data_IF_660885325163
#
_entry.id   IF_660885325163
#
_cell.length_a   1.000
_cell.length_b   1.000
_cell.length_c   1.000
_cell.angle_alpha   90.00
_cell.angle_beta   90.00
_cell.angle_gamma   90.00
#
_symmetry.space_group_name_H-M   'P 1'
#
loop_
_entity.id
_entity.type
_entity.pdbx_description
1 polymer ?
#
# COMPACT_ATOMS: atom_id res chain seq x y z
N UNK A 1 -3.64 16.45 -4.27
CA UNK A 1 -3.46 15.57 -3.58
C UNK A 1 -2.98 15.03 -3.76
N UNK A 2 -3.12 13.47 -2.61
CA UNK A 2 -1.75 12.66 -2.05
C UNK A 2 -1.93 11.28 -2.21
N UNK A 3 -1.37 10.35 -2.77
CA UNK A 3 -1.18 8.89 -3.06
C UNK A 3 0.09 8.38 -1.99
N UNK A 4 -1.20 7.68 -0.88
CA UNK A 4 0.47 7.26 -0.26
C UNK A 4 0.83 6.06 -0.54
N UNK A 5 1.82 5.41 -0.61
CA UNK A 5 2.33 4.07 -1.05
C UNK A 5 3.41 3.55 -0.12
N UNK A 6 2.74 2.12 0.19
CA UNK A 6 3.90 1.31 1.56
C UNK A 6 4.16 0.46 0.25
N UNK A 7 5.21 -0.72 0.64
CA UNK A 7 5.69 -1.24 0.04
C UNK A 7 5.70 -2.30 1.13
N UNK A 8 5.48 -4.08 0.95
CA UNK A 8 4.92 -4.97 2.22
C UNK A 8 6.50 -5.58 2.29
N UNK A 9 7.77 -5.49 1.78
CA UNK A 9 8.84 -5.87 2.55
C UNK A 9 10.21 -4.46 3.29
N UNK A 10 9.41 -3.56 3.08
CA UNK A 10 9.83 -1.96 3.38
C UNK A 10 9.83 -2.12 5.00
N UNK A 11 10.58 -2.74 6.25
CA UNK A 11 10.87 -2.24 7.31
C UNK A 11 12.07 -1.62 7.96
N UNK A 12 11.84 -1.54 8.88
CA UNK A 12 13.62 -0.79 9.57
C UNK A 12 14.28 -1.79 9.89
N UNK A 13 15.59 -1.60 10.14
CA UNK A 13 16.95 -2.39 10.38
C UNK A 13 17.43 -3.44 9.30
N UNK A 14 17.85 -4.94 9.84
CA UNK A 14 18.51 -5.58 8.80
C UNK A 14 17.97 -6.88 9.57
N UNK A 15 18.57 -8.12 8.84
CA UNK A 15 18.12 -9.34 9.27
C UNK A 15 19.66 -9.41 10.32
N UNK A 16 19.14 -9.81 11.83
CA UNK A 16 19.77 -9.99 12.80
C UNK A 16 19.19 -11.27 13.80
N UNK A 17 19.96 -11.55 14.40
CA UNK A 17 20.43 -12.46 15.16
C UNK A 17 19.84 -12.89 16.53
N UNK A 18 18.44 -12.82 17.42
CA UNK A 18 17.78 -11.85 18.41
C UNK A 18 18.07 -13.36 19.34
N UNK A 19 19.02 -14.65 19.48
CA UNK A 19 19.36 -15.75 20.09
C UNK A 19 20.11 -15.04 21.25
N UNK A 20 20.28 -15.18 22.31
CA UNK A 20 21.38 -15.21 23.31
C UNK A 20 21.94 -16.18 23.44
N UNK A 21 22.82 -15.96 23.96
CA UNK A 21 23.82 -17.67 24.43
C UNK A 21 23.98 -17.27 25.80
N UNK A 22 23.69 -16.77 26.36
CA UNK A 22 23.43 -16.72 28.04
C UNK A 22 22.16 -16.98 28.21
N UNK A 23 21.06 -16.87 27.46
CA UNK A 23 19.89 -17.75 28.08
C UNK A 23 19.72 -18.42 28.55
N UNK A 24 20.45 -19.67 28.28
CA UNK A 24 20.52 -20.65 29.06
C UNK A 24 21.05 -21.07 30.26
N UNK A 25 22.36 -20.13 30.92
CA UNK A 25 22.83 -20.07 32.34
C UNK A 25 21.56 -19.32 33.25
N UNK A 26 20.91 -18.53 32.77
CA UNK A 26 19.75 -17.94 33.68
C UNK A 26 18.28 -18.35 33.84
N UNK A 27 18.12 -19.70 32.72
CA UNK A 27 17.05 -20.39 32.57
C UNK A 27 16.23 -21.01 34.04
N UNK A 28 17.24 -21.09 34.85
CA UNK A 28 16.88 -21.67 36.48
C UNK A 28 16.74 -20.88 37.30
N UNK A 29 17.61 -19.80 37.39
CA UNK A 29 16.92 -18.60 37.98
C UNK A 29 15.48 -18.28 37.72
N UNK A 30 15.41 -18.19 36.53
CA UNK A 30 13.91 -17.36 35.75
C UNK A 30 12.94 -18.39 36.28
N UNK A 31 13.08 -19.72 35.98
CA UNK A 31 11.96 -20.70 36.58
C UNK A 31 11.90 -20.77 38.20
N UNK A 32 13.04 -20.64 38.89
CA UNK A 32 12.96 -20.74 40.44
C UNK A 32 12.53 -18.93 40.92
N UNK A 33 12.34 -18.07 40.31
CA UNK A 33 11.53 -16.34 40.32
C UNK A 33 9.86 -17.26 39.86
N UNK A 34 10.01 -17.39 39.20
CA UNK A 34 8.30 -17.72 38.75
C UNK A 34 8.10 -18.45 40.04
N UNK A 35 8.26 -19.69 40.03
CA UNK A 35 7.57 -20.50 41.31
C UNK A 35 7.80 -20.05 42.39
N UNK A 36 8.27 -19.20 42.99
CA UNK A 36 8.38 -17.96 44.22
C UNK A 36 7.26 -16.94 44.04
N UNK A 37 6.57 -16.65 42.84
CA UNK A 37 6.24 -16.01 42.67
C UNK A 37 6.31 -14.51 42.71
N UNK A 38 7.96 -14.61 41.86
CA UNK A 38 8.29 -13.11 41.82
C UNK A 38 8.99 -12.70 40.41
N UNK A 39 7.40 -12.49 39.91
CA UNK A 39 7.45 -12.47 38.23
C UNK A 39 8.17 -11.31 37.61
N UNK A 40 8.00 -10.18 38.47
CA UNK A 40 8.58 -9.02 38.09
C UNK A 40 10.11 -8.73 37.79
N UNK A 41 10.70 -9.92 39.03
CA UNK A 41 12.73 -10.18 38.41
C UNK A 41 12.53 -10.83 37.96
N UNK A 42 11.76 -12.32 37.06
CA UNK A 42 11.61 -12.80 36.22
C UNK A 42 11.63 -12.16 35.02
N UNK A 43 10.66 -11.10 34.93
CA UNK A 43 10.66 -10.83 33.72
C UNK A 43 11.83 -9.74 33.43
N UNK A 44 12.25 -8.99 34.48
CA UNK A 44 13.76 -8.49 34.05
C UNK A 44 14.36 -9.13 33.83
N UNK A 45 14.90 -10.20 34.39
CA UNK A 45 16.28 -11.24 33.73
C UNK A 45 15.69 -12.15 32.26
N UNK A 46 14.24 -12.12 32.23
CA UNK A 46 14.05 -12.25 30.70
C UNK A 46 14.51 -11.21 30.40
N UNK A 47 14.38 -9.78 30.27
CA UNK A 47 14.65 -8.83 28.96
C UNK A 47 16.22 -8.52 28.96
N UNK A 48 16.73 -9.00 30.27
CA UNK A 48 18.40 -8.41 30.06
C UNK A 48 19.02 -9.65 29.49
N UNK A 49 18.89 -11.14 29.41
CA UNK A 49 19.12 -11.91 29.14
C UNK A 49 18.99 -12.83 27.84
N UNK A 50 17.50 -12.98 27.83
CA UNK A 50 16.68 -13.67 26.64
C UNK A 50 16.42 -12.99 24.92
N UNK A 51 16.22 -11.60 25.27
CA UNK A 51 15.78 -11.07 24.40
C UNK A 51 17.38 -9.95 23.82
N UNK A 52 17.35 -10.21 22.59
CA UNK A 52 18.69 -9.52 22.26
C UNK A 52 18.30 -8.59 20.69
N UNK A 53 18.10 -7.07 20.96
CA UNK A 53 17.87 -6.61 19.99
C UNK A 53 15.88 -6.23 20.17
N UNK A 54 15.48 -5.42 19.33
CA UNK A 54 14.12 -4.93 19.10
C UNK A 54 13.25 -5.82 19.43
N UNK A 55 12.17 -6.14 19.95
CA UNK A 55 10.71 -6.76 19.80
C UNK A 55 10.41 -6.53 18.45
N UNK A 56 10.53 -6.78 17.27
CA UNK A 56 9.97 -6.64 15.95
C UNK A 56 10.62 -5.48 15.49
N UNK A 57 11.04 -5.25 14.03
CA UNK A 57 10.90 -4.05 13.56
C UNK A 57 9.65 -3.33 13.11
N UNK A 58 9.74 -2.01 12.89
CA UNK A 58 8.84 -1.00 12.54
C UNK A 58 8.57 -1.42 11.24
N UNK A 59 7.24 -1.30 10.72
CA UNK A 59 6.66 -0.96 9.26
C UNK A 59 6.90 0.36 8.81
N UNK A 60 7.47 0.43 7.64
CA UNK A 60 7.90 2.06 7.27
C UNK A 60 6.79 2.47 6.26
N UNK A 61 6.67 3.55 6.13
CA UNK A 61 5.90 4.15 5.24
C UNK A 61 7.26 4.95 4.17
N UNK A 62 6.58 4.12 2.82
CA UNK A 62 7.83 4.27 1.83
C UNK A 62 7.87 5.95 1.38
N UNK A 63 6.74 6.76 0.84
CA UNK A 63 6.36 8.13 1.20
C UNK A 63 5.07 8.19 0.30
N UNK A 64 5.07 9.17 -0.75
CA UNK A 64 4.04 9.50 -1.50
C UNK A 64 4.21 10.21 -2.66
N UNK A 65 3.24 10.07 -3.35
CA UNK A 65 3.04 10.68 -4.56
C UNK A 65 1.76 11.83 -4.38
N UNK A 66 2.31 12.91 -4.28
CA UNK A 66 1.72 14.91 -4.73
C UNK A 66 1.07 14.99 -5.88
N UNK A 67 -0.16 14.89 -6.19
CA UNK A 67 -0.55 15.58 -7.88
C UNK A 67 -1.12 16.18 -7.43
N UNK A 68 -0.88 17.76 -8.33
CA UNK A 68 -1.25 19.26 -8.33
C UNK A 68 -2.22 19.66 -9.35
N UNK A 69 -3.11 20.06 -9.02
CA UNK A 69 -3.70 20.06 -10.11
C UNK A 69 -4.73 21.46 -10.53
N UNK A 70 -4.18 22.18 -9.30
CA UNK A 70 -4.54 24.18 -9.09
C UNK A 70 -5.73 24.00 -8.94
N UNK A 71 -6.92 23.52 -9.28
CA UNK A 71 -8.27 23.30 -9.38
C UNK A 71 -8.57 23.32 -7.47
N UNK A 72 -9.73 24.75 -7.73
CA UNK A 72 -10.10 25.50 -6.19
C UNK A 72 -11.98 24.97 -6.55
N UNK A 73 -12.62 25.27 -5.82
CA UNK A 73 -13.94 25.20 -5.93
C UNK A 73 -14.63 24.46 -7.13
N UNK A 74 -14.46 22.94 -6.83
CA UNK A 74 -14.92 22.42 -7.62
C UNK A 74 -16.16 22.05 -6.76
N UNK A 75 -17.25 21.57 -8.39
CA UNK A 75 -18.49 21.14 -7.90
C UNK A 75 -18.95 19.75 -8.82
N UNK A 76 -19.92 19.08 -8.19
CA UNK A 76 -20.01 18.05 -8.94
C UNK A 76 -19.09 16.49 -8.29
N UNK A 77 -18.33 16.99 -7.10
CA UNK A 77 -17.47 16.16 -6.34
C UNK A 77 -18.31 15.05 -6.16
N UNK A 78 -17.30 13.60 -7.09
CA UNK A 78 -17.68 12.59 -6.64
C UNK A 78 -16.50 11.25 -6.24
N UNK A 79 -16.47 10.51 -5.46
CA UNK A 79 -15.53 9.93 -5.05
C UNK A 79 -15.96 8.39 -4.51
N UNK A 80 -15.48 7.12 -5.44
CA UNK A 80 -15.95 5.98 -4.99
C UNK A 80 -15.13 5.02 -5.23
N UNK A 81 -15.30 3.81 -4.48
CA UNK A 81 -14.36 3.10 -4.73
C UNK A 81 -15.08 1.59 -4.67
N UNK A 82 -15.36 0.77 -5.98
CA UNK A 82 -15.82 -0.17 -6.60
C UNK A 82 -15.42 -1.49 -5.65
N UNK A 83 -15.81 -2.11 -5.01
CA UNK A 83 -15.44 -3.43 -4.45
C UNK A 83 -15.68 -4.48 -5.34
N UNK A 84 -16.66 -4.45 -6.23
CA UNK A 84 -16.74 -5.58 -7.20
C UNK A 84 -15.51 -5.62 -8.53
N UNK A 85 -14.74 -4.86 -8.25
CA UNK A 85 -13.58 -4.92 -9.43
C UNK A 85 -12.26 -4.03 -8.48
N UNK A 86 -12.15 -3.95 -7.35
CA UNK A 86 -11.34 -2.72 -6.90
C UNK A 86 -10.66 -1.64 -7.68
N UNK A 87 -11.62 -0.29 -8.07
CA UNK A 87 -10.95 0.30 -8.52
C UNK A 87 -11.66 1.75 -7.64
N UNK A 88 -10.89 2.79 -7.63
CA UNK A 88 -11.22 4.02 -6.83
C UNK A 88 -10.87 4.83 -8.03
N UNK A 89 -12.35 5.63 -7.94
CA UNK A 89 -12.60 6.36 -9.13
C UNK A 89 -12.93 7.70 -8.39
N UNK A 90 -12.93 8.94 -8.81
CA UNK A 90 -12.87 10.69 -8.57
C UNK A 90 -13.31 11.07 -9.72
N UNK A 91 -14.45 12.20 -9.98
CA UNK A 91 -14.83 12.98 -10.66
C UNK A 91 -15.15 14.11 -10.13
N UNK A 92 -15.28 15.14 -10.93
CA UNK A 92 -15.81 17.07 -10.18
C UNK A 92 -15.98 17.55 -11.56
N UNK A 93 -16.07 18.58 -11.67
CA UNK A 93 -16.14 19.55 -12.71
C UNK A 93 -15.76 20.88 -11.89
N UNK A 94 -14.69 21.86 -13.40
CA UNK A 94 -14.26 22.90 -13.11
C UNK A 94 -13.87 23.79 -14.21
N UNK A 95 -13.93 24.76 -13.98
CA UNK A 95 -14.61 25.88 -14.59
C UNK A 95 -15.07 25.06 -16.09
N UNK A 96 -16.39 24.20 -15.94
CA UNK A 96 -17.13 23.89 -17.01
C UNK A 96 -16.86 22.41 -17.58
N UNK A 97 -15.75 22.27 -16.82
CA UNK A 97 -14.95 20.90 -17.89
C UNK A 97 -14.90 20.09 -16.78
N UNK A 98 -15.53 18.38 -16.79
CA UNK A 98 -14.97 17.72 -16.43
C UNK A 98 -14.14 16.65 -16.09
N UNK A 99 -13.29 16.43 -15.00
CA UNK A 99 -12.29 15.80 -14.72
C UNK A 99 -12.47 13.99 -13.85
N UNK A 100 -12.00 13.40 -14.30
CA UNK A 100 -11.99 11.83 -13.92
C UNK A 100 -10.91 11.19 -13.96
N UNK A 101 -10.47 10.59 -12.97
CA UNK A 101 -9.33 9.71 -12.65
C UNK A 101 -9.92 8.50 -11.71
N UNK A 102 -9.44 7.22 -12.45
CA UNK A 102 -9.49 5.89 -12.40
C UNK A 102 -8.44 5.06 -11.61
N UNK A 103 -8.55 4.56 -10.65
CA UNK A 103 -6.41 4.21 -9.77
C UNK A 103 -7.07 2.63 -9.41
N UNK A 104 -6.60 2.01 -9.81
CA UNK A 104 -5.91 0.47 -9.16
C UNK A 104 -4.50 -0.23 -8.97
N UNK A 105 -4.54 -1.04 -8.38
CA UNK A 105 -3.41 -1.87 -7.94
C UNK A 105 -3.55 -3.13 -8.59
N UNK A 106 -3.00 -3.93 -9.82
CA UNK A 106 -3.03 -4.63 -10.38
C UNK A 106 -1.60 -5.70 -9.89
N UNK A 107 -2.53 -6.94 -9.58
CA UNK A 107 -1.74 -8.25 -8.97
C UNK A 107 -1.24 -8.66 -9.77
N UNK A 108 -1.81 -8.73 -11.17
CA UNK A 108 -1.26 -9.46 -12.24
C UNK A 108 0.24 -8.66 -12.80
N UNK A 109 0.39 -7.54 -13.15
CA UNK A 109 1.50 -6.53 -13.47
C UNK A 109 2.40 -5.75 -12.84
N UNK A 110 2.12 -6.23 -11.16
CA UNK A 110 2.30 -5.81 -9.95
C UNK A 110 2.84 -4.17 -10.17
N UNK A 111 1.74 -3.61 -10.45
CA UNK A 111 2.11 -2.22 -10.54
C UNK A 111 0.49 -1.40 -10.22
N UNK A 112 0.64 0.09 -9.43
CA UNK A 112 -0.50 0.82 -9.79
C UNK A 112 -0.52 1.87 -10.72
N UNK A 113 -1.54 1.73 -10.96
CA UNK A 113 -2.11 2.22 -12.32
C UNK A 113 -2.79 3.49 -11.83
N UNK A 114 -2.74 4.36 -12.56
CA UNK A 114 -4.00 5.53 -12.19
C UNK A 114 -3.89 6.60 -13.69
N UNK A 115 -4.82 6.55 -13.79
CA UNK A 115 -5.24 7.24 -15.49
C UNK A 115 -6.26 8.89 -15.09
N UNK A 116 -5.66 9.88 -15.59
CA UNK A 116 -6.44 11.09 -15.55
C UNK A 116 -6.97 11.56 -16.81
N UNK A 117 -8.32 11.98 -16.77
CA UNK A 117 -8.79 12.33 -17.93
C UNK A 117 -10.05 13.48 -18.31
N UNK A 118 -9.98 14.25 -18.86
CA UNK A 118 -10.49 15.32 -19.09
C UNK A 118 -11.45 15.39 -19.95
N UNK A 119 -13.03 15.75 -20.81
CA UNK A 119 -13.65 15.78 -21.47
C UNK A 119 -13.15 16.86 -22.35
N UNK A 120 -12.61 17.70 -22.23
CA UNK A 120 -12.22 18.79 -22.90
C UNK A 120 -10.60 18.37 -23.59
N UNK A 121 -10.65 18.38 -25.12
CA UNK A 121 -9.25 18.59 -25.24
C UNK A 121 -8.16 19.15 -24.57
N UNK A 122 -6.70 19.31 -24.54
CA UNK A 122 -5.80 20.07 -23.61
C UNK A 122 -6.46 20.60 -22.46
N UNK A 123 -7.11 19.96 -21.57
CA UNK A 123 -7.27 20.48 -20.51
C UNK A 123 -7.37 20.25 -19.47
N UNK A 124 -6.02 18.98 -19.67
CA UNK A 124 -5.79 18.67 -18.38
C UNK A 124 -3.74 18.97 -18.03
N UNK A 125 -3.77 19.70 -17.08
CA UNK A 125 -2.64 20.36 -16.60
C UNK A 125 -2.08 19.84 -15.08
N UNK A 126 -1.18 19.16 -15.14
CA UNK A 126 -1.14 18.62 -13.01
C UNK A 126 0.70 18.65 -12.74
N UNK A 127 0.73 18.99 -12.04
CA UNK A 127 2.41 18.26 -11.32
C UNK A 127 2.16 16.97 -10.56
N UNK A 128 3.20 16.55 -10.50
CA UNK A 128 3.44 14.89 -9.81
C UNK A 128 4.81 15.23 -9.10
N UNK A 129 4.59 15.04 -7.93
CA UNK A 129 6.10 14.72 -7.41
C UNK A 129 6.10 13.78 -6.19
N UNK A 130 7.11 13.25 -5.74
CA UNK A 130 7.27 11.79 -4.73
C UNK A 130 8.17 13.30 -3.43
N UNK A 131 7.42 13.02 -2.63
CA UNK A 131 8.31 12.70 -1.14
C UNK A 131 8.11 12.08 -0.01
N UNK A 132 9.28 11.45 0.98
CA UNK A 132 8.74 10.92 1.67
C UNK A 132 9.36 11.55 2.82
N UNK A 133 8.79 10.66 4.10
CA UNK A 133 9.46 11.15 5.69
C UNK A 133 10.69 10.71 6.23
N UNK A 134 11.24 9.22 4.83
CA UNK A 134 12.65 8.95 4.95
C UNK A 134 13.90 9.89 4.40
N UNK A 135 14.95 9.57 4.87
CA UNK A 135 16.07 9.89 3.65
C UNK A 135 15.88 9.42 2.30
N UNK A 136 15.77 10.17 1.58
CA UNK A 136 15.51 10.08 0.03
C UNK A 136 16.28 10.51 -1.12
N UNK A 137 17.03 9.92 -2.16
CA UNK A 137 17.41 10.73 -3.60
C UNK A 137 16.02 10.58 -4.61
N UNK A 138 15.95 11.50 -5.51
CA UNK A 138 14.72 11.46 -6.52
C UNK A 138 15.66 11.89 -7.25
N UNK A 139 15.42 11.57 -8.40
CA UNK A 139 15.42 11.73 -9.62
C UNK A 139 14.74 11.29 -11.02
N UNK A 140 14.80 11.73 -11.91
CA UNK A 140 14.65 12.06 -13.47
C UNK A 140 15.10 10.76 -14.01
N UNK A 141 14.81 9.96 -14.66
CA UNK A 141 15.24 8.94 -15.37
C UNK A 141 14.30 9.03 -17.48
N UNK A 142 15.61 9.26 -18.36
CA UNK A 142 15.43 9.52 -20.09
C UNK A 142 14.99 8.23 -20.28
N UNK A 143 15.69 6.89 -20.34
CA UNK A 143 16.55 5.82 -20.57
C UNK A 143 15.97 5.07 -19.62
N UNK A 144 15.06 3.54 -19.93
CA UNK A 144 14.52 2.81 -19.19
C UNK A 144 15.43 1.28 -19.73
N UNK A 145 15.77 0.64 -19.19
CA UNK A 145 15.89 -0.65 -19.26
C UNK A 145 15.08 -1.62 -19.62
N UNK A 146 14.46 -2.14 -20.93
CA UNK A 146 13.33 -3.23 -21.53
C UNK A 146 12.68 -2.07 -22.27
N UNK A 147 12.61 -0.44 -22.28
CA UNK A 147 11.64 0.29 -23.21
C UNK A 147 12.20 0.76 -24.68
N UNK A 148 12.18 1.05 -25.22
CA UNK A 148 13.00 1.83 -26.55
C UNK A 148 12.46 3.35 -26.35
N UNK A 149 12.93 3.89 -26.65
CA UNK A 149 12.76 5.56 -27.03
C UNK A 149 12.68 6.23 -25.79
N UNK A 150 12.40 7.56 -25.30
CA UNK A 150 13.02 8.67 -24.08
C UNK A 150 11.46 8.32 -23.32
N UNK A 151 11.71 8.18 -22.50
CA UNK A 151 10.81 8.07 -20.94
C UNK A 151 10.35 8.79 -20.10
N UNK A 152 9.51 9.44 -19.54
CA UNK A 152 9.41 9.99 -18.88
C UNK A 152 8.77 9.88 -17.24
N UNK A 153 10.38 9.36 -16.66
CA UNK A 153 9.91 8.52 -15.63
C UNK A 153 10.57 8.78 -14.15
N UNK A 154 10.03 8.99 -12.69
CA UNK A 154 10.79 9.16 -11.90
C UNK A 154 11.15 8.30 -10.97
N UNK A 155 12.19 8.21 -10.41
CA UNK A 155 13.03 7.13 -9.89
C UNK A 155 13.19 7.88 -8.09
N UNK A 156 12.65 7.47 -7.17
CA UNK A 156 12.71 7.76 -5.87
C UNK A 156 13.25 6.78 -4.81
N UNK A 157 14.81 6.52 -4.18
CA UNK A 157 15.71 5.27 -3.81
C UNK A 157 15.43 6.11 -2.34
N UNK A 158 14.67 5.08 -1.32
CA UNK A 158 14.44 5.70 -0.18
C UNK A 158 15.16 4.72 0.85
N UNK A 159 16.23 5.39 2.22
CA UNK A 159 16.74 4.88 2.64
C UNK A 159 15.58 4.09 3.85
N UNK A 160 15.76 2.82 4.62
CA UNK A 160 15.67 2.51 5.42
C UNK A 160 15.82 2.95 6.95
N UNK A 161 15.59 2.78 7.84
CA UNK A 161 16.37 3.38 9.23
C UNK A 161 16.47 2.31 10.42
N UNK A 162 17.68 2.72 11.28
CA UNK A 162 18.38 1.75 12.12
C UNK A 162 16.93 1.72 13.62
N UNK A 163 17.00 0.75 13.91
CA UNK A 163 16.11 0.10 15.12
C UNK A 163 16.82 -0.22 16.05
N UNK A 164 16.85 0.30 17.75
CA UNK A 164 17.64 -0.58 19.00
C UNK A 164 18.48 -1.50 18.65
N UNK A 165 19.47 -0.43 17.48
CA UNK A 165 21.11 -0.98 17.60
C UNK A 165 21.16 -2.01 16.36
N UNK A 166 19.89 -2.06 15.75
CA UNK A 166 20.04 -2.61 14.35
C UNK A 166 20.56 -1.51 13.45
N UNK A 167 21.05 -1.98 12.50
CA UNK A 167 21.29 -1.28 11.45
C UNK A 167 20.69 -1.03 10.21
N UNK A 168 20.34 -0.22 9.40
CA UNK A 168 19.46 0.11 8.71
C UNK A 168 20.06 -0.93 7.44
N UNK A 169 19.19 -1.48 7.19
CA UNK A 169 19.58 -2.76 5.84
C UNK A 169 18.81 -3.04 4.72
N UNK A 170 17.34 -2.43 4.82
CA UNK A 170 16.53 -2.48 3.93
C UNK A 170 16.90 -0.98 3.14
N UNK A 171 16.71 -0.81 1.85
CA UNK A 171 16.15 0.00 1.08
C UNK A 171 14.67 -0.21 -0.26
N UNK A 172 14.26 0.83 0.01
CA UNK A 172 13.30 0.83 -1.49
C UNK A 172 13.39 1.40 -2.63
N UNK A 173 13.23 1.40 -3.43
CA UNK A 173 13.03 2.04 -4.84
C UNK A 173 11.23 2.21 -5.26
N UNK A 174 10.66 3.50 -5.79
CA UNK A 174 9.79 3.71 -6.30
C UNK A 174 10.19 4.37 -8.11
N UNK A 175 8.97 3.48 -8.25
CA UNK A 175 9.50 4.51 -9.96
C UNK A 175 8.22 4.48 -10.52
N UNK A 176 7.68 6.20 -11.15
CA UNK A 176 6.74 6.52 -11.39
C UNK A 176 6.96 7.22 -12.79
N UNK A 177 6.59 6.07 -13.89
CA UNK A 177 6.52 6.17 -15.35
C UNK A 177 5.00 6.78 -15.35
N UNK A 178 5.46 8.04 -16.45
CA UNK A 178 3.98 8.72 -17.22
C UNK A 178 4.32 8.53 -18.53
N UNK A 179 3.11 8.30 -19.06
CA UNK A 179 2.46 8.59 -20.65
C UNK A 179 1.08 9.34 -20.24
N UNK A 180 1.81 10.36 -21.87
CA UNK A 180 0.54 11.44 -21.57
C UNK A 180 0.22 12.05 -22.94
N UNK A 181 -0.87 12.42 -24.01
CA UNK A 181 -1.26 12.80 -24.89
C UNK A 181 -0.62 14.35 -24.92
N UNK A 182 -0.78 15.19 -23.80
CA UNK A 182 0.21 16.58 -23.95
C UNK A 182 1.79 16.51 -23.14
N UNK A 183 2.16 18.04 -23.18
CA UNK A 183 4.15 17.80 -23.08
C UNK A 183 3.88 17.59 -21.51
N UNK A 184 5.40 17.18 -21.40
CA UNK A 184 5.59 16.49 -20.29
C UNK A 184 6.91 17.07 -19.75
N UNK A 185 6.87 17.72 -19.34
CA UNK A 185 8.29 18.72 -18.52
C UNK A 185 8.64 18.22 -17.31
N UNK A 186 10.58 17.90 -17.23
CA UNK A 186 10.85 17.63 -16.01
C UNK A 186 10.93 18.77 -15.41
N UNK A 187 11.06 18.16 -13.70
CA UNK A 187 11.41 18.95 -13.00
C UNK A 187 12.61 18.57 -11.61
N UNK A 188 13.04 19.09 -10.95
CA UNK A 188 14.35 18.17 -9.73
C UNK A 188 13.45 17.21 -9.51
N UNK A 189 12.44 17.10 -8.66
CA UNK A 189 11.48 16.26 -7.69
C UNK A 189 10.26 15.48 -8.59
N UNK A 190 10.46 15.90 -9.89
CA UNK A 190 9.06 15.31 -10.36
C UNK A 190 9.00 15.76 -11.88
N UNK A 191 7.38 16.28 -12.31
CA UNK A 191 7.45 16.75 -13.14
C UNK A 191 6.11 17.05 -13.29
N UNK A 192 5.90 18.07 -14.46
CA UNK A 192 4.57 18.79 -15.21
C UNK A 192 4.19 18.51 -16.54
N UNK A 193 2.68 18.37 -16.41
CA UNK A 193 1.73 17.80 -17.86
C UNK A 193 1.26 19.06 -17.97
N UNK A 194 1.47 19.02 -19.21
CA UNK A 194 0.74 20.11 -19.75
C UNK A 194 -0.35 19.97 -21.21
N UNK A 195 -1.43 20.83 -21.04
CA UNK A 195 -2.00 20.47 -22.19
C UNK A 195 -2.40 19.57 -22.88
N UNK A 196 -2.84 18.19 -21.63
CA UNK A 196 -3.07 17.10 -22.11
C UNK A 196 -4.71 17.08 -21.92
N UNK A 197 -5.60 15.59 -22.90
CA UNK A 197 -6.90 15.34 -22.76
C UNK A 197 -6.62 13.99 -21.58
N UNK A 198 -5.35 13.22 -21.74
CA UNK A 198 -5.25 11.77 -20.56
C UNK A 198 -3.79 11.69 -20.28
N UNK A 199 -3.92 11.50 -19.61
CA UNK A 199 -2.36 11.04 -18.70
C UNK A 199 -3.02 9.44 -17.66
N UNK A 200 -1.54 8.25 -17.72
CA UNK A 200 -1.53 7.29 -17.16
C UNK A 200 -0.12 7.12 -16.25
N UNK A 201 0.11 7.21 -15.45
CA UNK A 201 0.73 7.08 -14.18
C UNK A 201 0.91 5.33 -13.39
N UNK A 202 1.96 5.37 -14.33
CA UNK A 202 2.72 3.41 -14.12
C UNK A 202 3.27 3.71 -12.91
N UNK A 203 2.88 3.31 -11.28
CA UNK A 203 3.62 3.10 -10.19
C UNK A 203 4.04 1.53 -9.36
N UNK A 204 5.66 1.39 -9.73
CA UNK A 204 5.93 0.25 -9.26
C UNK A 204 6.77 0.82 -7.53
N UNK A 205 6.90 -0.30 -7.02
CA UNK A 205 7.85 -0.36 -5.61
C UNK A 205 8.71 -1.27 -5.66
N UNK A 206 10.02 -1.49 -5.20
CA UNK A 206 10.36 -2.62 -4.99
C UNK A 206 11.27 -2.15 -3.68
N UNK A 207 11.87 -3.10 -2.71
CA UNK A 207 12.90 -3.95 -1.78
C UNK A 207 14.10 -4.57 -2.35
N UNK A 208 15.11 -4.42 -1.73
CA UNK A 208 16.37 -5.32 -1.77
C UNK A 208 16.08 -6.50 -1.14
N UNK A 209 15.02 -6.45 -0.23
CA UNK A 209 14.24 -7.91 0.52
C UNK A 209 14.23 -8.86 -0.41
N UNK A 210 14.91 -10.25 0.02
CA UNK A 210 14.80 -11.25 -0.41
C UNK A 210 14.29 -12.44 0.46
N UNK A 211 14.70 -12.49 1.19
CA UNK A 211 14.13 -13.32 2.96
C UNK A 211 14.48 -12.57 3.87
N UNK A 212 13.73 -13.43 5.01
CA UNK A 212 14.76 -12.78 6.14
C UNK A 212 15.76 -12.79 7.06
N UNK A 213 16.70 -13.89 6.12
CA UNK A 213 18.52 -13.78 5.98
C UNK A 213 19.25 -12.69 5.27
N UNK A 214 18.08 -12.15 3.99
CA UNK A 214 18.73 -12.36 2.67
C UNK A 214 18.23 -10.64 2.15
N UNK A 215 19.35 -9.42 2.67
CA UNK A 215 18.93 -7.95 1.78
C UNK A 215 19.34 -7.96 0.66
N UNK A 216 19.80 -8.54 0.40
CA UNK A 216 20.85 -8.31 -1.61
C UNK A 216 20.36 -8.00 -2.77
N UNK A 217 19.23 -8.35 -2.54
CA UNK A 217 18.18 -7.88 -3.72
C UNK A 217 18.01 -7.05 -4.55
N UNK A 218 17.76 -7.00 -6.00
CA UNK A 218 17.80 -5.79 -7.04
C UNK A 218 16.47 -5.06 -6.60
N UNK A 219 16.36 -3.86 -6.50
CA UNK A 219 14.72 -3.57 -6.38
C UNK A 219 14.97 -2.47 -7.82
N UNK A 220 15.40 -1.97 -8.73
CA UNK A 220 15.85 -1.64 -9.66
C UNK A 220 15.66 -2.72 -11.07
N UNK A 221 15.73 -3.44 -10.56
CA UNK A 221 15.57 -4.71 -12.05
C UNK A 221 14.41 -5.11 -12.06
N UNK A 222 13.77 -5.17 -10.62
CA UNK A 222 12.10 -5.68 -10.23
C UNK A 222 11.16 -4.79 -10.79
N UNK A 223 12.12 -3.13 -10.30
CA UNK A 223 10.48 -2.06 -11.54
C UNK A 223 11.00 -2.07 -12.20
N UNK A 224 12.24 -1.85 -13.20
CA UNK A 224 12.00 -2.17 -14.42
C UNK A 224 11.41 -3.96 -15.39
N UNK A 225 12.03 -4.36 -14.78
CA UNK A 225 10.76 -5.81 -15.38
C UNK A 225 9.57 -5.14 -14.94
N UNK A 226 8.84 -4.83 -14.28
CA UNK A 226 7.25 -4.55 -14.47
C UNK A 226 6.92 -3.34 -14.98
N UNK A 227 7.49 -1.99 -15.04
CA UNK A 227 7.13 -0.79 -15.94
C UNK A 227 7.46 -1.81 -17.52
N UNK A 228 8.51 -2.42 -17.98
CA UNK A 228 8.00 -2.56 -19.12
C UNK A 228 7.81 -3.79 -20.08
N UNK A 229 7.07 -4.23 -18.61
CA UNK A 229 6.06 -5.22 -19.09
C UNK A 229 4.59 -4.52 -19.26
N UNK A 230 4.01 -3.25 -18.60
CA UNK A 230 3.15 -2.30 -18.79
C UNK A 230 3.08 -1.40 -19.86
N UNK A 231 4.43 -1.04 -19.99
CA UNK A 231 4.41 0.25 -21.03
C UNK A 231 4.07 -0.13 -22.77
N UNK A 232 3.14 0.70 -22.98
CA UNK A 232 2.40 0.91 -24.21
C UNK A 232 1.44 -0.13 -24.11
N UNK A 233 0.78 -0.58 -23.17
CA UNK A 233 -0.41 -1.29 -23.29
C UNK A 233 -1.46 -0.39 -23.00
N UNK A 234 -2.69 -0.87 -23.76
CA UNK A 234 -4.02 -0.02 -23.63
C UNK A 234 -4.43 0.46 -22.27
N UNK A 235 -4.44 1.13 -21.51
CA UNK A 235 -4.77 1.04 -20.49
C UNK A 235 -7.02 0.12 -20.30
N UNK A 236 -7.08 -0.02 -21.19
CA UNK A 236 -8.51 -0.99 -21.27
C UNK A 236 -8.02 -2.52 -20.47
N UNK A 237 -7.05 -2.89 -21.38
CA UNK A 237 -6.60 -3.95 -21.44
C UNK A 237 -6.15 -4.39 -19.81
N UNK A 238 -5.30 -3.22 -18.96
CA UNK A 238 -4.78 -3.37 -18.12
C UNK A 238 -5.85 -3.65 -16.86
N UNK A 239 -6.58 -2.70 -16.99
CA UNK A 239 -7.80 -3.06 -16.19
C UNK A 239 -8.73 -3.66 -16.37
N UNK A 240 -8.60 -4.54 -17.48
CA UNK A 240 -9.84 -5.86 -17.61
C UNK A 240 -8.69 -6.94 -17.28
N UNK A 241 -7.71 -7.02 -17.22
CA UNK A 241 -7.03 -8.21 -16.69
C UNK A 241 -6.90 -7.77 -14.94
N UNK A 242 -6.70 -6.99 -14.32
CA UNK A 242 -6.81 -6.65 -13.26
C UNK A 242 -8.41 -7.09 -12.64
N UNK A 243 -9.52 -6.82 -13.18
CA UNK A 243 -10.76 -6.93 -12.57
C UNK A 243 -11.05 -8.36 -12.88
N UNK A 244 -10.30 -9.12 -14.04
CA UNK A 244 -10.60 -11.01 -14.17
C UNK A 244 -9.73 -11.21 -12.72
N UNK A 245 -8.52 -10.79 -12.72
CA UNK A 245 -7.99 -11.25 -11.54
C UNK A 245 -8.43 -11.41 -9.97
N UNK A 246 -8.73 -10.41 -9.58
CA UNK A 246 -9.33 -9.62 -8.65
C UNK A 246 -10.54 -10.59 -8.37
N UNK A 247 -11.57 -10.73 -9.51
CA UNK A 247 -12.40 -11.38 -9.24
C UNK A 247 -12.58 -12.94 -8.99
N UNK A 248 -11.39 -13.28 -9.33
CA UNK A 248 -11.29 -14.92 -9.26
C UNK A 248 -11.14 -14.82 -7.77
N UNK A 249 -10.85 -14.36 -6.63
CA UNK A 249 -11.02 -14.33 -5.39
C UNK A 249 -12.46 -13.65 -4.71
N UNK A 250 -12.85 -12.04 -5.40
CA UNK A 250 -14.00 -11.51 -5.23
C UNK A 250 -15.11 -12.22 -5.11
N UNK A 251 -15.60 -12.68 -6.32
CA UNK A 251 -16.35 -13.37 -6.38
C UNK A 251 -17.01 -14.76 -6.42
N UNK A 252 -15.81 -15.46 -5.38
CA UNK A 252 -15.93 -17.04 -4.78
C UNK A 252 -17.20 -16.54 -3.39
N UNK A 253 -17.79 -15.44 -2.68
CA UNK A 253 -18.71 -15.53 -1.78
C UNK A 253 -19.52 -14.12 -2.28
N UNK A 254 -20.83 -14.31 -2.05
CA UNK A 254 -21.91 -13.34 -2.32
C UNK A 254 -22.46 -12.71 -1.25
N UNK A 255 -22.92 -11.84 -0.13
CA UNK A 255 -23.81 -12.04 0.50
C UNK A 255 -24.87 -10.55 0.07
N UNK A 256 -25.99 -11.54 0.11
CA UNK A 256 -26.99 -10.02 -0.19
C UNK A 256 -27.95 -9.76 0.88
N UNK A 257 -28.22 -9.28 1.08
CA UNK A 257 -29.36 -8.71 2.22
C UNK A 257 -30.39 -7.95 1.91
N UNK A 258 -31.51 -7.65 2.55
CA UNK A 258 -32.21 -6.72 2.03
C UNK A 258 -31.90 -5.33 2.14
N UNK A 259 -32.54 -4.71 1.33
CA UNK A 259 -31.83 -3.19 1.43
C UNK A 259 -32.76 -1.79 1.69
N UNK A 260 -32.44 -0.98 2.78
CA UNK A 260 -33.28 -0.27 3.27
C UNK A 260 -33.40 1.31 2.32
N UNK A 261 -33.76 2.16 3.43
CA UNK A 261 -34.34 3.57 2.24
C UNK A 261 -32.65 4.34 2.16
N UNK A 262 -31.92 3.85 3.55
CA UNK A 262 -30.51 4.05 3.57
C UNK A 262 -29.32 3.48 2.42
N UNK A 263 -29.69 2.83 1.94
CA UNK A 263 -28.69 1.74 1.12
C UNK A 263 -28.07 2.63 -0.17
N UNK A 264 -29.08 3.79 -0.30
CA UNK A 264 -28.32 4.72 -1.66
C UNK A 264 -27.60 6.38 -0.94
N UNK A 265 -27.18 5.87 0.15
CA UNK A 265 -27.12 7.42 0.94
C UNK A 265 -25.20 7.18 0.53
N UNK A 266 -24.42 8.28 0.42
CA UNK A 266 -23.17 8.04 0.87
C UNK A 266 -22.56 7.46 1.47
N UNK A 267 -21.29 6.74 1.74
CA UNK A 267 -21.01 5.71 2.84
C UNK A 267 -20.87 6.35 4.53
N UNK A 268 -20.35 7.24 4.31
CA UNK A 268 -19.96 8.11 5.67
C UNK A 268 -21.71 8.71 6.38
N UNK A 269 -22.65 9.25 5.30
CA UNK A 269 -23.94 9.20 6.06
C UNK A 269 -24.69 7.98 6.69
N UNK A 270 -24.53 6.82 5.95
CA UNK A 270 -24.83 5.70 5.92
C UNK A 270 -24.25 4.96 7.23
N UNK A 271 -23.21 5.00 7.01
CA UNK A 271 -22.47 4.88 8.65
C UNK A 271 -23.34 5.23 9.95
N UNK A 272 -23.33 6.82 9.67
CA UNK A 272 -23.95 7.68 10.64
C UNK A 272 -26.01 7.39 11.16
N UNK A 273 -26.32 7.04 10.01
CA UNK A 273 -27.49 6.54 10.05
C UNK A 273 -27.35 5.10 10.76
N UNK A 274 -27.09 4.31 10.66
CA UNK A 274 -26.55 3.13 11.11
C UNK A 274 -26.10 3.09 12.47
N UNK A 275 -25.91 3.35 12.85
CA UNK A 275 -25.32 4.29 14.34
C UNK A 275 -26.33 4.80 15.39
N UNK A 276 -27.52 5.04 14.91
CA UNK A 276 -28.49 5.35 15.30
C UNK A 276 -29.95 4.15 15.59
N UNK A 277 -29.92 3.36 14.19
CA UNK A 277 -31.22 2.53 13.99
C UNK A 277 -29.80 1.43 12.84
N UNK A 278 -29.81 0.48 13.54
CA UNK A 278 -29.19 -1.07 12.76
C UNK A 278 -29.77 -1.30 12.02
N UNK A 279 -31.15 -0.98 11.66
CA UNK A 279 -31.53 -1.52 10.31
C UNK A 279 -31.42 -1.82 9.15
N UNK A 280 -30.21 -1.06 8.72
CA UNK A 280 -29.71 -1.05 7.46
C UNK A 280 -29.65 -2.43 7.08
N UNK A 281 -30.11 -3.43 6.94
CA UNK A 281 -29.08 -5.22 6.98
C UNK A 281 -27.77 -4.87 5.56
N UNK A 282 -28.23 -4.35 4.56
CA UNK A 282 -27.79 -3.95 3.52
C UNK A 282 -26.21 -3.30 3.31
N UNK A 283 -25.86 -2.55 4.83
CA UNK A 283 -24.79 -1.86 5.29
C UNK A 283 -24.08 -3.25 5.64
N UNK A 284 -24.63 -4.48 6.58
CA UNK A 284 -23.85 -5.23 6.93
C UNK A 284 -23.19 -5.97 5.73
N UNK A 285 -23.71 -6.04 5.14
CA UNK A 285 -23.58 -6.89 3.35
C UNK A 285 -22.02 -6.18 3.05
N UNK A 286 -22.17 -5.05 3.00
CA UNK A 286 -21.76 -4.09 2.37
C UNK A 286 -19.89 -4.44 3.44
N UNK A 287 -20.46 -4.06 4.57
CA UNK A 287 -19.35 -4.68 5.89
C UNK A 287 -18.50 -5.48 5.51
N UNK A 288 -19.16 -6.86 5.76
CA UNK A 288 -18.52 -7.93 5.41
C UNK A 288 -17.95 -7.80 3.91
N UNK A 289 -18.24 -7.36 2.49
CA UNK A 289 -17.64 -7.49 1.05
C UNK A 289 -15.87 -6.37 1.21
N UNK A 290 -16.51 -5.76 2.11
CA UNK A 290 -15.52 -4.82 2.31
C UNK A 290 -14.40 -5.05 3.27
N UNK A 291 -14.53 -5.99 4.30
CA UNK A 291 -13.70 -6.39 4.90
C UNK A 291 -12.78 -7.41 3.99
N UNK A 292 -13.42 -8.04 3.14
CA UNK A 292 -13.08 -9.18 2.33
C UNK A 292 -12.32 -8.47 1.32
N UNK A 293 -12.73 -7.37 0.59
CA UNK A 293 -11.74 -6.44 -0.27
C UNK A 293 -10.54 -5.98 0.37
N UNK A 294 -10.34 -5.79 1.82
CA UNK A 294 -9.11 -5.28 2.61
C UNK A 294 -8.43 -6.59 3.37
N UNK A 295 -8.77 -7.73 2.97
CA UNK A 295 -7.61 -8.99 3.33
C UNK A 295 -7.43 -9.36 1.39
N UNK A 296 -8.04 -9.48 0.86
CA UNK A 296 -7.58 -9.52 -0.96
C UNK A 296 -6.89 -8.88 -1.14
N UNK A 297 -6.54 -7.20 -1.11
CA UNK A 297 -6.11 -6.19 -0.95
C UNK A 297 -4.58 -6.09 -0.29
N UNK A 298 -4.46 -6.41 0.83
CA UNK A 298 -2.81 -6.99 1.63
C UNK A 298 -2.64 -7.88 1.85
N UNK A 299 -3.38 -8.75 1.26
CA UNK A 299 -2.26 -10.59 1.30
C UNK A 299 -2.56 -11.23 0.36
N UNK A 300 -1.70 -11.55 -0.50
CA UNK A 300 -1.69 -12.36 -1.85
C UNK A 300 -0.47 -13.61 -1.66
N UNK A 301 -0.69 -14.67 -2.11
CA UNK A 301 -0.01 -15.75 -2.29
C UNK A 301 1.25 -15.18 -3.23
N UNK A 302 2.42 -15.67 -2.41
CA UNK A 302 3.76 -15.59 -2.76
C UNK A 302 4.47 -14.19 -1.97
N UNK A 303 3.07 -13.05 -1.70
CA UNK A 303 3.59 -11.88 -0.87
C UNK A 303 4.29 -12.15 0.89
N UNK A 304 4.04 -10.98 1.38
CA UNK A 304 3.72 -10.58 2.93
C UNK A 304 2.79 -11.14 3.61
N UNK A 305 2.07 -11.80 4.48
CA UNK A 305 0.79 -11.50 5.32
C UNK A 305 0.68 -10.33 5.38
N UNK A 306 -0.76 -9.92 6.27
CA UNK A 306 -1.17 -8.74 6.25
C UNK A 306 -0.66 -8.41 7.78
N UNK A 307 -0.32 -7.38 7.77
CA UNK A 307 0.24 -6.41 9.04
C UNK A 307 -0.40 -6.24 10.46
N UNK A 308 -0.14 -5.52 11.38
CA UNK A 308 -1.52 -5.09 11.93
C UNK A 308 -2.45 -3.88 11.03
N UNK A 309 -1.73 -3.07 10.22
CA UNK A 309 -2.24 -2.34 9.78
C UNK A 309 -2.51 -2.65 8.02
N UNK A 310 -2.67 -4.51 7.70
CA UNK A 310 -2.44 -4.73 6.86
C UNK A 310 -1.16 -4.62 5.98
N UNK A 311 -1.25 -3.02 5.01
CA UNK A 311 -0.02 -2.79 3.98
C UNK A 311 -0.46 -1.66 4.21
N UNK A 312 -1.16 -0.67 5.07
CA UNK A 312 -1.58 0.65 4.74
C UNK A 312 -0.98 1.65 6.18
N UNK A 313 0.31 2.19 6.02
CA UNK A 313 0.75 2.80 7.22
C UNK A 313 1.44 4.09 6.07
N UNK A 314 1.13 5.70 7.12
CA UNK A 314 1.15 6.71 7.12
C UNK A 314 2.52 7.11 7.59
N UNK A 315 2.57 6.27 8.72
CA UNK A 315 3.56 6.82 9.86
C UNK A 315 4.75 6.64 10.32
N UNK A 316 6.02 7.19 10.64
CA UNK A 316 6.76 6.45 11.03
C UNK A 316 6.86 5.88 12.15
N UNK A 317 5.72 5.91 13.50
CA UNK A 317 5.41 5.59 14.30
C UNK A 317 4.15 5.31 14.25
N UNK A 318 3.82 4.18 13.49
CA UNK A 318 2.70 3.23 13.77
C UNK A 318 2.17 2.94 15.02
N UNK A 319 0.92 2.99 15.37
CA UNK A 319 0.66 2.10 16.76
C UNK A 319 1.13 0.73 16.55
N UNK A 320 1.93 0.48 17.70
CA UNK A 320 2.57 -0.83 17.66
C UNK A 320 3.52 -1.04 16.36
N UNK A 321 4.15 -0.35 16.05
CA UNK A 321 5.28 -0.62 14.66
C UNK A 321 4.72 -0.95 13.55
N UNK A 322 3.11 -1.10 13.14
CA UNK A 322 2.42 -1.68 12.50
C UNK A 322 2.93 -3.03 12.16
N UNK A 323 3.59 -4.18 13.34
CA UNK A 323 4.77 -5.16 13.07
C UNK A 323 3.90 -6.83 13.12
N UNK A 324 4.08 -7.61 13.10
CA UNK A 324 3.49 -8.78 13.40
C UNK A 324 2.94 -9.09 14.66
N UNK A 325 1.88 -8.90 15.15
CA UNK A 325 1.89 -9.40 16.53
C UNK A 325 1.14 -10.80 16.59
N UNK A 326 1.89 -11.91 16.73
CA UNK A 326 1.68 -13.44 16.22
C UNK A 326 0.42 -14.30 17.20
N UNK A 327 0.43 -13.43 18.61
CA UNK A 327 -0.55 -14.09 19.49
C UNK A 327 -1.49 -13.64 19.77
N UNK A 328 -2.63 -13.11 18.65
CA UNK A 328 -3.44 -12.62 18.67
C UNK A 328 -4.04 -12.07 17.41
N UNK A 329 -3.23 -10.56 16.72
CA UNK A 329 -3.72 -9.87 15.96
C UNK A 329 -3.37 -10.85 14.54
N UNK A 330 -2.69 -11.16 14.19
CA UNK A 330 -2.27 -11.99 12.84
C UNK A 330 -3.37 -12.46 12.67
N UNK A 331 -3.92 -13.69 13.54
CA UNK A 331 -4.63 -14.35 13.99
C UNK A 331 -6.24 -13.69 13.46
N UNK A 332 -6.49 -13.09 14.04
CA UNK A 332 -7.00 -11.75 13.99
C UNK A 332 -7.95 -11.53 12.38
N UNK A 333 -6.83 -10.71 12.00
CA UNK A 333 -6.77 -10.61 10.51
C UNK A 333 -7.26 -11.90 9.68
N UNK A 334 -6.71 -13.24 9.70
CA UNK A 334 -7.03 -14.26 9.13
C UNK A 334 -8.25 -14.91 9.12
N UNK A 335 -8.88 -14.74 10.86
CA UNK A 335 -10.17 -15.53 11.20
C UNK A 335 -11.19 -15.78 9.75
N UNK A 336 -11.20 -14.48 9.27
CA UNK A 336 -12.61 -14.42 8.18
C UNK A 336 -12.25 -15.21 6.65
N UNK A 337 -10.50 -16.15 6.84
CA UNK A 337 -10.39 -15.81 5.52
C UNK A 337 -11.33 -17.50 5.21
N UNK A 338 -11.43 -18.26 5.95
CA UNK A 338 -11.95 -19.63 5.57
C UNK A 338 -13.44 -19.35 5.55
N UNK A 339 -14.08 -18.54 6.08
CA UNK A 339 -15.64 -18.66 6.06
C UNK A 339 -15.76 -17.54 5.03
N UNK A 340 -14.33 -16.95 4.70
CA UNK A 340 -14.93 -16.24 3.21
C UNK A 340 -14.34 -16.18 1.97
N UNK A 341 -13.74 -17.82 1.83
CA UNK A 341 -13.63 -18.37 0.66
C UNK A 341 -12.25 -17.88 0.20
N UNK A 342 -10.92 -17.36 0.93
CA UNK A 342 -9.98 -16.40 0.84
C UNK A 342 -8.69 -17.48 0.87
N UNK A 343 -8.80 -18.43 1.51
CA UNK A 343 -8.03 -19.51 1.93
C UNK A 343 -7.50 -19.84 0.40
N UNK A 344 -5.59 -19.80 0.13
CA UNK A 344 -4.88 -19.82 -0.95
C UNK A 344 -5.42 -21.11 -1.63
#
# INVERSE_FOLDING_TARGET
>A
EEIQLNEETFWSGEPYNNNSKESLEYLPEVRRLIFEGKEGKAARLLDQYFVKGPHGMRFLPLGSLKLSLGHKDVTNYERALNLSDATATTSYIYNGVKYERTAFASQVDSVIIIQLKTNKKGALSFSVEFISQLPSNIFTVSAHEGIEGTVNELAAVVDGVEQEGIKAGLKAECRVLIESDGEVKRKVTGFSVEDATSATLYITAATNFVNYHDVSGNPIKKNNEALAAVYGKPFKQLLTNHIRKYQEQYNRVKLSLPKSANSGLETDKRVAAFEKDASDLDMVALMMQYGRYLLISSSQPGGQAANLQGVWNDKMNAPWDSKYTININAEMNYWPSMVGNLEA
#
